data_IF_031957004956
#
_entry.id   IF_031957004956
#
_cell.length_a   1.000
_cell.length_b   1.000
_cell.length_c   1.000
_cell.angle_alpha   90.00
_cell.angle_beta   90.00
_cell.angle_gamma   90.00
#
_symmetry.space_group_name_H-M   'P 1'
#
loop_
_entity.id
_entity.type
_entity.pdbx_description
1 polymer ?
#
# COMPACT_ATOMS: atom_id res chain seq x y z
N UNK A 1 -48.68 -4.89 37.03
CA UNK A 1 -47.87 -4.92 35.57
C UNK A 1 -46.47 -4.39 35.93
N UNK A 2 -45.52 -5.22 35.98
CA UNK A 2 -44.08 -5.76 35.77
C UNK A 2 -43.91 -4.86 34.42
N UNK A 3 -42.99 -3.76 34.39
CA UNK A 3 -42.45 -3.59 32.75
C UNK A 3 -40.73 -4.08 33.40
N UNK A 4 -40.59 -5.49 32.68
CA UNK A 4 -38.96 -5.64 32.34
C UNK A 4 -38.70 -4.66 31.64
N UNK A 5 -37.47 -3.92 31.86
CA UNK A 5 -36.36 -3.07 31.16
C UNK A 5 -35.78 -3.66 30.53
N UNK A 6 -35.82 -4.62 29.34
CA UNK A 6 -34.60 -5.21 28.52
C UNK A 6 -33.83 -4.41 28.23
N UNK A 7 -32.20 -4.06 28.66
CA UNK A 7 -31.32 -3.28 28.29
C UNK A 7 -30.51 -4.11 27.64
N UNK A 8 -30.38 -3.93 25.66
CA UNK A 8 -29.70 -3.76 25.05
C UNK A 8 -28.45 -3.44 25.01
N UNK A 9 -27.59 -4.47 25.50
CA UNK A 9 -26.50 -3.79 25.41
C UNK A 9 -25.67 -3.97 24.39
N UNK A 10 -25.39 -2.85 23.38
CA UNK A 10 -24.57 -2.69 22.09
C UNK A 10 -23.59 -2.57 22.53
N UNK A 11 -22.96 -3.88 22.39
CA UNK A 11 -21.40 -4.13 22.32
C UNK A 11 -20.72 -3.81 20.79
N UNK A 12 -20.01 -2.28 20.46
CA UNK A 12 -19.24 -1.56 19.73
C UNK A 12 -18.47 -2.45 19.72
N UNK A 13 -18.74 -3.69 18.33
CA UNK A 13 -17.54 -4.18 18.24
C UNK A 13 -16.53 -3.36 17.25
N UNK A 14 -15.60 -2.79 18.07
CA UNK A 14 -14.21 -1.94 17.65
C UNK A 14 -13.49 -2.64 16.34
N UNK A 15 -13.79 -2.22 15.29
CA UNK A 15 -13.35 -2.89 14.20
C UNK A 15 -12.07 -2.17 13.79
N UNK A 16 -11.20 -2.88 14.67
CA UNK A 16 -9.67 -2.59 14.72
C UNK A 16 -9.83 -3.92 14.25
N UNK A 17 -8.80 -4.02 13.17
CA UNK A 17 -8.46 -5.46 12.41
C UNK A 17 -7.48 -5.61 13.29
N UNK A 18 -7.69 -6.96 14.17
CA UNK A 18 -6.81 -7.42 14.78
C UNK A 18 -6.57 -8.82 14.14
N UNK A 19 -5.36 -8.43 12.94
CA UNK A 19 -4.92 -9.21 12.15
C UNK A 19 -4.17 -10.65 12.72
N UNK A 20 -3.59 -10.55 13.92
CA UNK A 20 -3.22 -11.77 14.34
C UNK A 20 -4.52 -12.79 14.65
N UNK A 21 -5.66 -12.83 14.90
CA UNK A 21 -6.53 -13.31 15.28
C UNK A 21 -7.42 -13.89 13.94
N UNK A 22 -7.22 -12.93 12.57
CA UNK A 22 -7.58 -12.81 11.64
C UNK A 22 -7.73 -14.25 10.63
N UNK A 23 -9.03 -14.99 10.47
CA UNK A 23 -9.14 -16.74 10.01
C UNK A 23 -7.49 -16.33 8.83
N UNK A 24 -7.53 -15.85 8.21
CA UNK A 24 -6.29 -16.30 6.57
C UNK A 24 -4.62 -16.05 6.90
N UNK A 25 -5.01 -15.39 8.47
CA UNK A 25 -2.86 -14.76 9.20
C UNK A 25 -2.53 -16.14 9.21
N UNK A 26 -3.33 -17.08 10.05
CA UNK A 26 -2.20 -17.98 10.56
C UNK A 26 -0.93 -18.79 9.57
N UNK A 27 -1.29 -18.86 8.11
CA UNK A 27 -0.08 -19.97 7.72
C UNK A 27 0.64 -18.60 7.43
N UNK A 28 0.72 -17.19 7.25
CA UNK A 28 1.54 -16.15 7.04
C UNK A 28 2.14 -15.98 8.57
N UNK A 29 1.50 -16.13 9.72
CA UNK A 29 2.35 -15.74 10.70
C UNK A 29 3.48 -17.26 11.39
N UNK A 30 2.68 -18.79 10.76
CA UNK A 30 3.64 -19.71 10.92
C UNK A 30 4.36 -19.66 10.01
N UNK A 31 4.84 -19.27 8.63
CA UNK A 31 5.77 -18.85 8.01
C UNK A 31 6.98 -17.85 8.26
N UNK A 32 6.62 -17.15 9.11
CA UNK A 32 7.41 -15.80 9.32
C UNK A 32 8.22 -16.38 10.56
N UNK A 33 7.40 -17.21 11.46
CA UNK A 33 8.24 -17.52 12.54
C UNK A 33 9.27 -19.06 12.49
N UNK A 34 8.78 -19.67 11.85
CA UNK A 34 9.23 -21.39 11.15
C UNK A 34 10.19 -20.83 10.46
N UNK A 35 9.88 -20.06 9.13
CA UNK A 35 11.14 -19.82 8.16
C UNK A 35 12.06 -19.37 8.40
N UNK A 36 11.63 -17.64 8.86
CA UNK A 36 12.04 -16.58 8.79
C UNK A 36 12.91 -16.10 9.75
N UNK A 37 12.47 -16.72 11.45
CA UNK A 37 13.12 -16.78 12.33
C UNK A 37 12.66 -15.42 13.02
N UNK A 38 11.30 -15.02 12.59
CA UNK A 38 10.75 -13.73 13.66
C UNK A 38 10.29 -14.26 15.05
N UNK A 39 11.10 -13.39 15.68
CA UNK A 39 10.24 -13.88 17.29
C UNK A 39 8.85 -13.78 17.54
N UNK A 40 8.20 -14.94 18.11
CA UNK A 40 6.34 -15.17 18.31
C UNK A 40 6.00 -13.71 18.56
N UNK A 41 6.35 -12.78 19.60
CA UNK A 41 6.15 -12.15 20.29
C UNK A 41 6.06 -10.43 19.70
N UNK A 42 7.09 -10.65 18.74
CA UNK A 42 7.21 -9.44 17.53
C UNK A 42 6.16 -9.68 16.49
N UNK A 43 6.36 -10.74 15.84
CA UNK A 43 4.81 -10.72 14.85
C UNK A 43 3.64 -10.77 15.73
N UNK A 44 3.23 -11.36 17.02
CA UNK A 44 2.36 -10.88 17.35
C UNK A 44 2.02 -9.68 17.38
N UNK A 45 2.69 -9.03 18.17
CA UNK A 45 2.89 -7.37 17.99
C UNK A 45 2.17 -6.56 16.71
N UNK A 46 3.04 -7.08 16.15
CA UNK A 46 3.27 -6.22 14.52
C UNK A 46 1.60 -6.80 14.01
N UNK A 47 1.06 -7.66 14.01
CA UNK A 47 0.04 -7.96 13.35
C UNK A 47 -1.43 -7.80 14.38
N UNK A 48 -1.04 -7.31 15.34
CA UNK A 48 -2.62 -6.78 16.94
C UNK A 48 -2.57 -5.32 15.84
N UNK A 49 -1.20 -4.58 15.85
CA UNK A 49 -1.10 -3.39 15.93
C UNK A 49 -1.18 -2.72 14.42
N UNK A 50 -1.79 -3.92 13.25
CA UNK A 50 -2.23 -3.37 12.02
C UNK A 50 -3.17 -2.75 11.74
N UNK A 51 -3.78 -2.16 10.70
CA UNK A 51 -4.86 -1.61 10.93
C UNK A 51 -5.77 -1.75 9.46
N UNK A 52 -6.56 -1.90 9.04
CA UNK A 52 -7.63 -2.35 8.48
C UNK A 52 -8.19 -1.08 7.37
N UNK A 53 -7.34 -1.27 6.18
CA UNK A 53 -8.01 0.27 5.33
C UNK A 53 -8.68 -0.11 4.21
N UNK A 54 -9.91 -0.26 4.68
CA UNK A 54 -11.20 -0.09 3.52
C UNK A 54 -11.34 0.60 2.31
N UNK A 55 -10.63 2.03 2.48
CA UNK A 55 -10.47 2.45 1.20
C UNK A 55 -9.43 2.24 -0.08
N UNK A 56 -8.41 0.96 0.47
CA UNK A 56 -7.28 0.48 -0.27
C UNK A 56 -8.26 -0.61 -1.18
N UNK A 57 -8.62 -1.31 -0.33
CA UNK A 57 -10.24 -2.43 -1.23
C UNK A 57 -10.33 -1.87 -2.26
N UNK A 58 -11.70 -0.71 -1.61
CA UNK A 58 -12.57 -0.20 -2.70
C UNK A 58 -11.58 0.41 -3.44
N UNK A 59 -10.76 1.14 -3.75
CA UNK A 59 -9.38 1.66 -5.21
C UNK A 59 -8.98 0.75 -6.01
N UNK A 60 -8.99 -0.39 -5.51
CA UNK A 60 -8.31 -1.72 -6.42
C UNK A 60 -9.03 -2.06 -6.77
N UNK A 61 -10.19 -2.57 -5.93
CA UNK A 61 -11.72 -2.99 -6.64
C UNK A 61 -12.23 -2.00 -7.95
N UNK A 62 -11.89 -0.91 -8.33
CA UNK A 62 -12.45 -0.24 -9.22
C UNK A 62 -11.48 0.84 -10.11
N UNK A 63 -10.16 0.45 -10.49
CA UNK A 63 -9.27 1.06 -10.90
C UNK A 63 -9.89 2.07 -12.18
N UNK A 64 -8.97 2.83 -12.15
CA UNK A 64 -9.31 4.43 -13.08
C UNK A 64 -8.88 3.60 -14.56
N UNK A 65 -8.08 2.60 -14.50
CA UNK A 65 -8.10 2.53 -15.89
C UNK A 65 -8.74 1.50 -17.12
N UNK A 66 -9.72 1.29 -16.07
CA UNK A 66 -10.70 -0.16 -16.54
C UNK A 66 -12.23 1.03 -17.08
N UNK A 67 -12.33 2.44 -16.52
CA UNK A 67 -13.32 3.16 -16.40
C UNK A 67 -12.93 4.36 -17.13
N UNK A 68 -11.99 4.95 -17.66
CA UNK A 68 -11.15 5.95 -18.03
C UNK A 68 -10.67 5.91 -19.50
N UNK A 69 -11.53 7.05 -20.60
CA UNK A 69 -10.70 6.70 -21.60
C UNK A 69 -9.24 7.27 -21.71
N UNK A 70 -8.36 6.61 -22.96
CA UNK A 70 -7.13 6.82 -22.76
C UNK A 70 -6.55 8.37 -22.53
N UNK A 71 -7.51 9.34 -23.42
CA UNK A 71 -7.20 10.61 -23.55
C UNK A 71 -7.40 11.07 -21.81
N UNK A 72 -8.11 10.79 -21.66
CA UNK A 72 -8.30 11.36 -20.17
C UNK A 72 -6.99 10.87 -19.23
N UNK A 73 -6.97 9.73 -19.35
CA UNK A 73 -5.93 8.43 -18.40
C UNK A 73 -4.15 9.37 -19.12
N UNK A 74 -4.05 9.54 -19.54
CA UNK A 74 -2.83 10.38 -20.14
C UNK A 74 -2.76 11.35 -19.68
N UNK A 75 -3.65 12.56 -19.85
CA UNK A 75 -3.20 14.10 -19.43
C UNK A 75 -3.46 13.77 -18.00
N UNK A 76 -4.00 12.70 -17.08
CA UNK A 76 -3.47 12.61 -15.73
C UNK A 76 -1.57 12.24 -15.53
N UNK A 77 -0.76 12.20 -16.47
CA UNK A 77 0.22 11.63 -16.33
C UNK A 77 1.26 12.50 -17.18
N UNK A 78 0.51 13.17 -18.14
CA UNK A 78 1.58 14.34 -19.29
C UNK A 78 0.85 15.69 -18.99
N UNK A 79 1.46 16.38 -18.13
CA UNK A 79 0.90 17.89 -17.49
C UNK A 79 2.43 18.70 -17.63
N UNK A 80 1.94 19.97 -18.43
CA UNK A 80 3.00 20.84 -18.17
C UNK A 80 4.45 21.13 -16.77
N UNK A 81 2.92 21.26 -16.07
CA UNK A 81 4.01 21.29 -14.71
C UNK A 81 4.71 19.82 -14.34
N UNK A 82 4.19 18.71 -14.69
CA UNK A 82 5.15 17.79 -14.20
C UNK A 82 6.57 17.43 -15.20
N UNK A 83 6.19 18.01 -15.95
CA UNK A 83 7.21 18.00 -17.13
C UNK A 83 8.57 18.86 -16.98
N UNK A 84 8.44 20.10 -16.61
CA UNK A 84 8.74 21.09 -16.08
C UNK A 84 9.52 20.87 -15.03
N UNK A 85 8.71 20.00 -13.80
CA UNK A 85 9.73 19.80 -12.56
C UNK A 85 10.61 18.86 -12.41
N UNK A 86 10.30 18.16 -13.67
CA UNK A 86 11.16 16.66 -13.89
C UNK A 86 12.23 17.09 -14.62
N UNK A 87 12.73 18.28 -15.23
CA UNK A 87 13.83 18.96 -15.79
C UNK A 87 14.41 19.24 -14.86
N UNK A 88 13.80 19.79 -14.16
CA UNK A 88 14.68 20.87 -13.03
C UNK A 88 15.03 19.61 -11.63
N UNK A 89 14.22 18.62 -11.70
CA UNK A 89 14.84 17.72 -10.92
C UNK A 89 15.79 16.66 -11.51
N UNK A 90 16.05 16.65 -13.01
CA UNK A 90 17.79 16.03 -13.22
C UNK A 90 18.23 17.23 -13.19
N UNK A 91 18.32 18.37 -13.41
CA UNK A 91 19.70 19.73 -13.25
C UNK A 91 19.64 19.55 -11.64
N UNK A 92 19.22 19.27 -10.72
CA UNK A 92 19.72 19.51 -9.34
C UNK A 92 20.41 18.17 -8.86
N UNK A 93 19.71 17.06 -9.69
CA UNK A 93 20.26 15.51 -9.29
C UNK A 93 21.44 15.34 -10.26
N UNK A 94 22.04 16.26 -11.12
CA UNK A 94 22.86 15.35 -11.95
C UNK A 94 23.83 14.23 -11.73
N UNK A 95 24.29 14.47 -10.85
CA UNK A 95 25.72 13.51 -10.96
C UNK A 95 24.99 11.92 -10.32
N UNK A 96 24.15 12.48 -9.27
CA UNK A 96 23.42 10.89 -8.89
C UNK A 96 23.07 10.14 -9.80
N UNK A 97 22.29 11.42 -10.90
CA UNK A 97 21.01 10.23 -11.80
C UNK A 97 22.59 9.67 -13.21
N UNK A 98 23.29 10.39 -13.22
CA UNK A 98 24.66 10.10 -13.96
C UNK A 98 25.20 8.69 -13.61
N UNK A 99 25.34 8.85 -12.23
CA UNK A 99 26.23 7.82 -11.70
C UNK A 99 25.07 6.00 -11.89
N UNK A 100 23.77 6.58 -11.38
CA UNK A 100 22.70 5.80 -11.81
C UNK A 100 22.63 5.36 -12.93
N UNK A 101 22.63 6.14 -14.35
CA UNK A 101 22.54 5.59 -15.33
C UNK A 101 24.09 4.98 -15.99
N UNK A 102 25.21 5.06 -15.50
CA UNK A 102 26.60 4.11 -15.79
C UNK A 102 26.05 2.74 -14.69
N UNK A 103 25.79 2.84 -13.98
CA UNK A 103 25.98 1.81 -12.91
C UNK A 103 24.77 0.44 -13.64
N UNK A 104 23.53 1.24 -13.85
CA UNK A 104 22.43 0.61 -14.09
C UNK A 104 21.75 -0.10 -15.79
N UNK A 105 22.64 1.10 -16.20
CA UNK A 105 22.47 0.83 -17.65
C UNK A 105 20.72 1.76 -18.20
N UNK A 106 20.22 2.24 -16.99
CA UNK A 106 19.08 2.98 -17.31
C UNK A 106 19.03 4.58 -17.67
N UNK A 107 18.19 4.89 -18.25
CA UNK A 107 18.30 6.50 -18.92
C UNK A 107 18.43 7.38 -17.61
N UNK A 108 18.38 8.34 -17.75
CA UNK A 108 17.97 9.07 -15.83
C UNK A 108 16.52 9.51 -16.60
N UNK A 109 16.34 10.06 -17.49
CA UNK A 109 14.80 10.44 -17.90
C UNK A 109 13.95 9.68 -17.54
N UNK A 110 14.30 8.47 -18.09
CA UNK A 110 13.33 6.95 -17.17
C UNK A 110 13.55 7.16 -16.07
N UNK A 111 14.62 7.13 -15.45
CA UNK A 111 14.51 7.01 -13.97
C UNK A 111 13.46 8.42 -13.39
N UNK A 112 13.65 9.48 -13.52
CA UNK A 112 12.73 10.54 -13.46
C UNK A 112 11.78 10.84 -13.64
N UNK A 113 11.28 10.11 -15.34
CA UNK A 113 9.71 10.41 -15.12
C UNK A 113 9.38 9.01 -14.58
N UNK A 114 9.63 7.99 -14.08
CA UNK A 114 8.82 6.83 -12.84
C UNK A 114 8.83 8.11 -11.46
N UNK A 115 10.19 8.15 -11.47
CA UNK A 115 9.76 9.18 -9.57
C UNK A 115 9.15 10.37 -9.60
N UNK A 116 8.40 11.14 -11.57
CA UNK A 116 7.65 11.87 -11.65
C UNK A 116 6.04 11.12 -11.20
N UNK A 117 5.92 10.00 -11.70
CA UNK A 117 4.23 9.43 -11.98
C UNK A 117 3.98 9.29 -10.47
N UNK A 118 5.03 8.28 -10.05
CA UNK A 118 5.27 7.51 -8.36
C UNK A 118 5.05 8.54 -7.43
N UNK A 119 6.00 9.64 -7.48
CA UNK A 119 5.20 10.50 -6.35
C UNK A 119 5.60 11.97 -6.59
N UNK A 120 5.77 12.33 -7.66
CA UNK A 120 5.48 13.81 -8.05
C UNK A 120 7.36 14.25 -7.38
N UNK A 121 8.24 13.85 -7.57
CA UNK A 121 9.46 13.86 -7.66
C UNK A 121 10.02 13.69 -6.14
N UNK A 122 8.90 12.85 -5.03
CA UNK A 122 9.26 12.61 -3.93
C UNK A 122 8.13 13.38 -2.89
N UNK A 123 7.46 14.45 -3.45
CA UNK A 123 6.64 15.74 -2.81
C UNK A 123 5.06 14.78 -2.25
N UNK A 124 4.56 13.43 -2.65
CA UNK A 124 3.45 12.64 -2.61
C UNK A 124 4.27 11.65 -1.98
N UNK A 125 4.30 10.42 -0.80
CA UNK A 125 4.23 9.41 -0.67
C UNK A 125 3.53 8.78 -0.12
N UNK A 126 2.19 8.91 -0.37
CA UNK A 126 1.59 8.10 0.09
C UNK A 126 0.67 8.22 1.75
N UNK A 127 -0.52 7.94 2.27
CA UNK A 127 -1.18 8.30 3.47
C UNK A 127 -1.53 6.84 3.97
N UNK A 128 -0.79 5.55 3.18
CA UNK A 128 -0.82 4.55 4.60
C UNK A 128 0.33 3.59 4.60
N UNK A 129 0.54 3.17 5.80
CA UNK A 129 1.66 2.45 5.86
C UNK A 129 1.61 1.00 5.25
N UNK A 130 3.05 0.85 4.55
CA UNK A 130 2.92 -0.25 3.76
C UNK A 130 2.36 -1.53 4.61
N UNK A 131 2.80 -1.92 5.30
CA UNK A 131 2.01 -3.35 6.38
C UNK A 131 1.14 -2.90 6.50
N UNK A 132 0.37 -2.18 6.97
CA UNK A 132 -1.25 -2.39 7.21
C UNK A 132 -2.04 -2.47 5.43
N UNK A 133 -1.30 -1.91 4.34
CA UNK A 133 -1.87 -2.24 3.11
C UNK A 133 -1.59 -3.10 2.43
N UNK A 134 -0.21 -3.79 2.82
CA UNK A 134 -0.22 -5.15 2.78
C UNK A 134 -0.93 -6.43 3.48
N UNK A 135 -0.97 -5.91 4.79
CA UNK A 135 -2.04 -6.87 5.29
C UNK A 135 -3.71 -7.08 5.01
N UNK A 136 -3.99 -5.69 4.54
CA UNK A 136 -5.30 -5.24 4.19
C UNK A 136 -5.54 -6.50 3.35
N UNK A 137 -4.72 -5.81 2.16
CA UNK A 137 -5.00 -6.75 0.52
C UNK A 137 -4.28 -8.12 0.76
N UNK A 138 -3.50 -8.32 1.80
CA UNK A 138 -3.43 -9.85 1.75
C UNK A 138 -4.06 -10.89 2.94
N UNK A 139 -5.18 -10.50 3.52
CA UNK A 139 -6.02 -11.22 4.31
C UNK A 139 -7.40 -10.43 3.83
N UNK A 140 -7.42 -9.76 3.57
CA UNK A 140 -9.21 -9.01 3.18
C UNK A 140 -9.70 -8.93 1.86
N UNK A 141 -8.53 -9.36 0.38
CA UNK A 141 -8.89 -8.87 -0.85
C UNK A 141 -8.33 -10.37 -1.28
N UNK A 142 -9.53 -11.23 -1.58
CA UNK A 142 -9.29 -12.89 -2.20
C UNK A 142 -8.40 -12.59 -3.45
N UNK A 143 -8.63 -11.56 -4.53
CA UNK A 143 -8.07 -11.51 -5.77
C UNK A 143 -6.62 -11.93 -5.87
N UNK A 144 -5.88 -11.43 -4.82
CA UNK A 144 -4.29 -11.26 -5.33
C UNK A 144 -3.59 -11.59 -3.78
N UNK A 145 -4.18 -12.35 -2.88
CA UNK A 145 -3.98 -12.68 -1.61
C UNK A 145 -3.02 -13.10 -1.50
N UNK A 146 -2.43 -14.20 -2.33
CA UNK A 146 -1.24 -14.62 -2.46
C UNK A 146 -0.24 -13.59 -2.53
N UNK A 147 -0.26 -13.34 -3.73
CA UNK A 147 0.77 -11.90 -3.92
C UNK A 147 0.90 -11.08 -2.91
N UNK A 148 -0.29 -10.44 -2.20
CA UNK A 148 -0.25 -9.75 -0.92
C UNK A 148 1.20 -10.00 0.17
N UNK A 149 0.59 -11.82 0.60
CA UNK A 149 1.25 -12.48 1.86
C UNK A 149 3.12 -12.32 1.61
N UNK A 150 2.66 -12.77 -0.10
CA UNK A 150 4.50 -13.05 -0.01
C UNK A 150 5.62 -11.78 -0.32
N UNK A 151 4.78 -10.73 -0.19
CA UNK A 151 5.14 -9.48 -0.33
C UNK A 151 5.25 -8.92 1.31
N UNK A 152 5.28 -9.20 2.00
CA UNK A 152 4.88 -9.58 3.77
C UNK A 152 5.94 -10.05 3.97
#
# INVERSE_FOLDING_TARGET
MKYLLQTVLFFTLSLYGDYFNHPNSQETINTLIDKHGFEPSYVEEVFKNAKKQQKIIDSISSPAEFTWTWERYKNLFIEEKRIRNGKKFIEDNINTLNKAEEEYGVPKEVIVAILGIETRYGKILGNYRVLDSLMTLGFDYPRRSKFFKDEL
#
